data_IF_110771171730
#
_entry.id   IF_110771171730
#
_cell.length_a   1.000
_cell.length_b   1.000
_cell.length_c   1.000
_cell.angle_alpha   90.00
_cell.angle_beta   90.00
_cell.angle_gamma   90.00
#
_symmetry.space_group_name_H-M   'P 1'
#
loop_
_entity.id
_entity.type
_entity.pdbx_description
1 polymer ?
#
# COMPACT_ATOMS: atom_id res chain seq x y z
N UNK A 1 -2.67 4.59 15.87
CA UNK A 1 -4.03 3.82 16.37
C UNK A 1 -5.01 3.75 15.10
N UNK A 2 -5.18 4.56 14.51
CA UNK A 2 -6.20 4.53 13.56
C UNK A 2 -5.90 3.59 12.29
N UNK A 3 -4.89 3.63 11.71
CA UNK A 3 -3.75 3.22 10.48
C UNK A 3 -3.93 1.76 11.08
N UNK A 4 -3.53 1.25 12.06
CA UNK A 4 -3.13 -0.54 13.18
C UNK A 4 -4.64 -0.72 13.02
N UNK A 5 -5.92 -0.13 12.98
CA UNK A 5 -7.24 -0.51 13.07
C UNK A 5 -7.54 -0.94 11.80
N UNK A 6 -6.94 0.12 10.74
CA UNK A 6 -7.54 -0.05 9.16
C UNK A 6 -6.89 -1.30 9.00
N UNK A 7 -5.42 -1.57 9.59
CA UNK A 7 -4.71 -2.56 8.81
C UNK A 7 -5.24 -4.35 9.36
N UNK A 8 -5.74 -3.96 10.77
CA UNK A 8 -6.19 -5.44 11.00
C UNK A 8 -7.70 -5.86 10.73
N UNK A 9 -8.21 -4.52 10.17
CA UNK A 9 -9.57 -4.87 9.59
C UNK A 9 -9.28 -5.11 8.20
N UNK A 10 -8.08 -4.97 7.27
CA UNK A 10 -8.15 -5.26 5.76
C UNK A 10 -7.86 -7.01 5.86
N UNK A 11 -6.67 -7.26 7.03
CA UNK A 11 -6.47 -8.69 7.07
C UNK A 11 -7.83 -9.63 7.55
N UNK A 12 -8.76 -9.08 7.97
CA UNK A 12 -9.55 -10.06 9.03
C UNK A 12 -10.47 -9.85 7.62
N UNK A 13 -10.69 -9.34 6.58
CA UNK A 13 -11.50 -9.14 5.72
C UNK A 13 -10.71 -10.66 4.55
N UNK A 14 -9.58 -10.11 4.48
CA UNK A 14 -8.66 -10.53 3.37
C UNK A 14 -8.41 -12.59 3.68
N UNK A 15 -8.56 -12.24 5.22
CA UNK A 15 -8.67 -13.80 5.91
C UNK A 15 -9.95 -14.72 5.70
N UNK A 16 -10.87 -13.65 5.61
CA UNK A 16 -12.40 -14.18 5.36
C UNK A 16 -12.66 -14.91 4.43
N UNK A 17 -11.80 -14.39 3.14
CA UNK A 17 -11.61 -14.71 2.00
C UNK A 17 -11.09 -15.30 1.44
N UNK A 18 -10.20 -15.80 2.10
CA UNK A 18 -8.81 -16.96 2.32
C UNK A 18 -7.64 -16.37 1.13
N UNK A 19 -7.89 -14.98 1.37
CA UNK A 19 -6.47 -14.92 0.51
C UNK A 19 -5.51 -15.07 0.54
N UNK A 20 -4.32 -14.78 0.03
CA UNK A 20 -3.21 -14.31 0.13
C UNK A 20 -2.88 -12.67 0.61
N UNK A 21 -1.88 -12.72 1.83
CA UNK A 21 -1.72 -11.60 1.91
C UNK A 21 0.18 -11.53 2.01
N UNK A 22 0.51 -10.52 1.67
CA UNK A 22 1.87 -9.87 1.44
C UNK A 22 2.01 -8.79 2.32
N UNK A 23 3.38 -8.34 3.31
CA UNK A 23 3.41 -7.02 3.39
C UNK A 23 4.70 -6.44 3.09
N UNK A 24 5.08 -5.24 2.60
CA UNK A 24 5.92 -4.84 2.24
C UNK A 24 6.27 -3.65 3.11
N UNK A 25 7.04 -3.16 3.85
CA UNK A 25 7.53 -1.59 4.68
C UNK A 25 8.17 -1.22 3.73
N UNK A 26 8.38 0.10 3.89
CA UNK A 26 9.08 1.26 3.20
C UNK A 26 9.36 2.26 4.25
N UNK A 27 10.66 2.50 4.81
CA UNK A 27 10.99 3.49 5.60
C UNK A 27 12.16 3.67 5.52
N UNK A 28 13.18 4.62 5.97
CA UNK A 28 14.38 5.23 5.66
C UNK A 28 14.84 5.45 4.24
N UNK A 29 15.69 4.37 3.36
CA UNK A 29 16.29 4.23 1.92
C UNK A 29 15.46 3.88 0.94
N UNK A 30 14.87 2.59 1.80
CA UNK A 30 14.31 1.52 0.44
C UNK A 30 13.18 0.73 1.22
N UNK A 31 12.67 -0.17 0.77
CA UNK A 31 11.25 -1.09 1.09
C UNK A 31 11.72 -2.66 1.29
N UNK A 32 11.67 -3.14 2.27
CA UNK A 32 11.64 -4.92 2.44
C UNK A 32 10.47 -5.62 2.43
N UNK A 33 10.58 -6.45 1.70
CA UNK A 33 9.24 -7.45 2.42
C UNK A 33 9.40 -8.31 3.32
N UNK A 34 8.45 -7.89 4.82
CA UNK A 34 8.56 -8.63 5.71
C UNK A 34 8.05 -10.23 5.66
N UNK A 35 7.27 -9.78 4.66
CA UNK A 35 6.22 -11.32 4.92
C UNK A 35 5.83 -11.56 3.24
N UNK A 36 6.36 -12.66 2.38
CA UNK A 36 5.70 -13.23 1.48
C UNK A 36 4.41 -13.62 1.71
N UNK A 37 3.86 -13.89 0.11
CA UNK A 37 2.61 -14.13 0.47
C UNK A 37 1.62 -15.31 0.81
N UNK A 38 1.26 -15.13 2.08
CA UNK A 38 0.63 -16.21 2.65
C UNK A 38 -0.80 -15.88 3.83
N UNK A 39 -1.23 -17.24 3.61
CA UNK A 39 -2.84 -17.12 4.28
C UNK A 39 -2.55 -17.24 5.91
N UNK A 40 -1.91 -17.20 6.29
CA UNK A 40 -1.52 -17.03 7.66
C UNK A 40 -2.11 -16.12 8.43
N UNK A 41 -2.86 -16.03 9.02
CA UNK A 41 -3.25 -14.41 9.92
C UNK A 41 -2.06 -14.69 11.04
N UNK A 42 -2.00 -15.66 11.55
CA UNK A 42 -1.00 -15.22 12.83
C UNK A 42 0.38 -14.76 12.49
N UNK A 43 0.98 -15.32 11.23
CA UNK A 43 1.95 -14.58 10.69
C UNK A 43 1.96 -13.20 10.38
N UNK A 44 0.71 -12.92 10.25
CA UNK A 44 0.58 -11.82 9.41
C UNK A 44 0.92 -10.79 10.06
N UNK A 45 -0.29 -10.60 11.15
CA UNK A 45 -0.23 -10.13 12.49
C UNK A 45 0.73 -9.83 13.26
N UNK A 46 1.87 -11.43 13.59
CA UNK A 46 3.37 -11.20 14.03
C UNK A 46 4.45 -9.63 13.98
N UNK A 47 4.46 -10.05 12.04
CA UNK A 47 4.83 -9.60 11.60
C UNK A 47 4.83 -7.76 11.07
N UNK A 48 3.21 -7.63 11.29
CA UNK A 48 2.69 -6.15 11.26
C UNK A 48 2.90 -5.29 12.84
N UNK A 49 3.13 -6.40 14.08
CA UNK A 49 3.38 -6.22 15.30
C UNK A 49 4.98 -5.63 15.36
N UNK A 50 6.19 -6.37 14.18
CA UNK A 50 7.12 -5.73 14.35
C UNK A 50 7.49 -4.88 13.47
N UNK A 51 6.67 -4.16 12.94
CA UNK A 51 7.07 -2.61 11.93
C UNK A 51 7.82 -1.92 12.95
N UNK A 52 9.19 -1.29 12.47
CA UNK A 52 9.63 -0.49 13.07
C UNK A 52 8.66 1.00 12.40
N UNK A 53 8.52 2.04 13.31
CA UNK A 53 8.37 3.38 12.68
C UNK A 53 9.43 4.48 12.71
N UNK A 54 9.28 5.16 11.44
CA UNK A 54 10.06 6.68 12.07
C UNK A 54 11.11 6.54 10.52
N UNK A 55 12.05 7.82 10.31
CA UNK A 55 12.97 7.49 9.31
C UNK A 55 12.03 8.09 7.72
N UNK A 56 12.41 7.96 6.52
CA UNK A 56 12.41 8.44 5.39
C UNK A 56 10.86 7.72 4.82
N UNK A 57 10.57 8.52 3.76
CA UNK A 57 8.95 7.94 3.02
C UNK A 57 9.67 7.38 1.69
N UNK A 58 10.34 6.39 1.37
CA UNK A 58 10.95 6.41 0.41
C UNK A 58 9.49 5.08 -0.52
N UNK A 59 8.57 6.13 -1.28
CA UNK A 59 7.07 5.40 -1.27
C UNK A 59 7.57 4.94 -2.83
N UNK A 60 8.41 5.32 -3.69
CA UNK A 60 8.64 4.61 -4.99
C UNK A 60 8.69 3.22 -4.86
N UNK A 61 10.04 3.22 -3.62
CA UNK A 61 10.71 2.11 -3.39
C UNK A 61 9.23 0.88 -2.71
N UNK A 62 8.30 1.64 -2.18
CA UNK A 62 7.60 0.55 -1.43
C UNK A 62 6.70 -0.19 -2.92
N UNK A 63 6.21 1.10 -4.10
CA UNK A 63 5.53 0.72 -5.20
C UNK A 63 6.13 -0.51 -6.02
N UNK A 64 7.50 0.02 -5.93
CA UNK A 64 8.33 -1.16 -6.74
C UNK A 64 8.01 -2.26 -6.71
N UNK A 65 8.55 -2.46 -5.07
CA UNK A 65 8.63 -3.82 -4.31
C UNK A 65 6.75 -4.55 -4.58
N UNK A 66 5.99 -3.78 -4.19
CA UNK A 66 4.50 -4.41 -4.83
C UNK A 66 4.37 -4.69 -5.61
N UNK A 67 4.73 -3.89 -6.69
CA UNK A 67 4.75 -3.86 -8.13
C UNK A 67 4.89 -5.43 -8.67
N UNK A 68 6.33 -5.97 -8.23
CA UNK A 68 7.35 -6.59 -8.04
C UNK A 68 6.13 -8.38 -7.58
N UNK A 69 5.90 -8.20 -6.73
CA UNK A 69 4.80 -9.30 -5.96
C UNK A 69 3.91 -9.62 -6.43
N UNK A 70 2.99 -8.35 -6.88
CA UNK A 70 2.05 -8.37 -7.68
C UNK A 70 2.38 -8.77 -9.15
N UNK A 71 3.24 -9.20 -9.72
CA UNK A 71 3.63 -9.69 -11.20
C UNK A 71 4.17 -11.06 -10.76
N UNK A 72 4.58 -11.52 -10.11
CA UNK A 72 4.79 -12.72 -9.42
C UNK A 72 3.55 -13.19 -9.04
N UNK A 73 2.79 -12.74 -8.27
CA UNK A 73 1.62 -13.24 -7.87
C UNK A 73 0.53 -13.53 -9.36
N UNK A 74 0.51 -12.68 -10.14
CA UNK A 74 0.05 -13.01 -11.68
C UNK A 74 0.75 -14.08 -12.13
N UNK A 75 1.48 -14.17 -11.90
CA UNK A 75 2.42 -15.68 -12.92
C UNK A 75 1.77 -16.75 -12.58
N UNK A 76 1.25 -17.00 -11.28
CA UNK A 76 0.80 -18.05 -10.64
C UNK A 76 -0.47 -18.19 -10.59
N UNK A 77 -1.46 -17.35 -10.87
CA UNK A 77 -2.55 -17.28 -11.65
C UNK A 77 -3.72 -16.91 -10.48
N UNK A 78 -2.45 -15.84 -9.71
CA UNK A 78 -3.76 -14.94 -8.51
C UNK A 78 -4.05 -13.74 -9.55
N UNK A 79 -4.89 -12.79 -8.98
CA UNK A 79 -5.43 -11.61 -9.07
C UNK A 79 -4.53 -11.18 -8.36
N UNK A 80 -3.88 -9.86 -7.69
CA UNK A 80 -3.18 -9.08 -7.20
C UNK A 80 -3.82 -8.12 -7.02
N UNK A 81 -3.92 -7.10 -5.68
CA UNK A 81 -4.21 -5.67 -5.47
C UNK A 81 -3.59 -5.35 -4.17
N UNK A 82 -3.49 -4.16 -4.44
CA UNK A 82 -2.47 -3.63 -4.14
C UNK A 82 -3.03 -2.36 -2.95
N UNK A 83 -2.97 -2.63 -1.57
CA UNK A 83 -3.42 -1.39 -0.97
C UNK A 83 -2.07 -0.61 0.03
N UNK A 84 -1.71 0.88 -0.56
CA UNK A 84 -0.62 1.75 -0.15
C UNK A 84 -1.52 2.19 1.37
N UNK A 85 -0.69 2.41 2.20
CA UNK A 85 -0.94 2.92 3.73
C UNK A 85 0.15 3.69 4.02
N UNK A 86 -0.01 5.17 3.78
CA UNK A 86 0.77 5.85 3.98
C UNK A 86 0.35 7.07 4.80
N UNK A 87 1.11 8.02 5.49
CA UNK A 87 0.58 9.65 6.39
C UNK A 87 1.62 10.66 5.41
N UNK A 88 2.53 10.39 4.90
CA UNK A 88 3.66 11.03 4.04
C UNK A 88 3.55 11.56 3.13
N UNK A 89 4.18 12.39 2.66
CA UNK A 89 4.79 12.56 0.77
C UNK A 89 5.97 11.87 0.52
N UNK A 90 6.36 11.06 0.02
CA UNK A 90 7.29 11.03 -0.66
C UNK A 90 8.79 11.84 -0.60
N UNK A 91 9.66 11.56 -0.01
CA UNK A 91 10.67 12.59 0.46
C UNK A 91 12.29 11.35 0.07
N UNK A 92 12.14 10.25 -0.11
CA UNK A 92 13.39 9.63 -0.84
C UNK A 92 13.01 8.87 -2.01
N UNK A 93 14.31 9.00 -3.01
CA UNK A 93 13.77 8.87 -4.34
C UNK A 93 14.31 7.32 -4.45
N UNK A 94 13.70 6.36 -5.83
CA UNK A 94 13.81 5.36 -6.08
C UNK A 94 15.93 5.01 -5.52
N UNK A 95 16.82 5.70 -5.90
CA UNK A 95 17.59 5.80 -5.75
C UNK A 95 18.66 6.04 -4.10
N UNK A 96 17.14 5.78 -3.31
CA UNK A 96 17.76 5.86 -1.87
C UNK A 96 18.17 7.36 -1.18
N UNK A 97 18.21 8.03 -2.12
CA UNK A 97 18.53 10.02 -1.97
C UNK A 97 17.36 10.58 -1.28
N UNK A 98 17.60 11.14 -0.06
CA UNK A 98 16.81 12.37 0.18
C UNK A 98 16.76 13.25 -0.75
N UNK A 99 15.60 13.32 -1.74
CA UNK A 99 14.99 14.44 -2.68
C UNK A 99 13.51 14.53 -2.74
N UNK A 100 12.48 15.14 -2.72
CA UNK A 100 11.34 15.39 -2.55
C UNK A 100 10.99 15.50 -3.72
N UNK A 101 11.91 16.65 -4.65
CA UNK A 101 11.23 16.69 -6.20
C UNK A 101 11.09 15.31 -6.83
N UNK A 102 12.53 14.52 -6.99
CA UNK A 102 12.73 13.08 -7.42
C UNK A 102 11.89 12.06 -7.16
N UNK A 103 11.64 12.07 -5.66
CA UNK A 103 10.52 11.14 -5.05
C UNK A 103 9.52 11.18 -5.43
N UNK A 104 9.05 12.59 -5.61
CA UNK A 104 7.82 12.71 -6.07
C UNK A 104 7.33 11.87 -7.44
N UNK A 105 8.70 12.42 -8.45
CA UNK A 105 8.35 11.81 -10.08
C UNK A 105 8.77 10.68 -10.14
N UNK A 106 9.66 9.89 -8.94
CA UNK A 106 9.63 8.62 -9.19
C UNK A 106 8.44 7.86 -8.42
N UNK A 107 7.89 8.48 -7.42
CA UNK A 107 6.41 8.07 -7.22
C UNK A 107 5.39 7.73 -8.20
N UNK A 108 5.72 8.86 -9.15
CA UNK A 108 4.54 8.92 -10.00
C UNK A 108 4.69 8.17 -11.72
N UNK A 109 6.23 7.63 -11.51
CA UNK A 109 6.77 6.54 -12.47
C UNK A 109 5.91 5.32 -12.13
N UNK A 110 6.36 4.93 -10.42
CA UNK A 110 5.74 3.93 -10.68
C UNK A 110 4.36 3.77 -10.39
N UNK A 111 3.55 4.47 -10.31
CA UNK A 111 1.97 4.82 -10.08
C UNK A 111 1.45 4.47 -11.31
N UNK A 112 1.99 5.14 -12.33
CA UNK A 112 2.07 4.76 -13.79
C UNK A 112 2.26 3.41 -14.23
N UNK A 113 2.93 2.47 -13.79
CA UNK A 113 3.47 1.18 -14.42
C UNK A 113 2.32 0.45 -13.71
N UNK A 114 2.25 0.66 -12.15
CA UNK A 114 1.01 0.07 -11.28
C UNK A 114 -0.26 0.23 -12.54
N UNK A 115 -0.59 1.37 -13.17
CA UNK A 115 -1.91 1.51 -13.86
C UNK A 115 -2.07 0.68 -15.31
N UNK A 116 -0.75 0.81 -15.85
CA UNK A 116 -0.49 0.63 -16.75
C UNK A 116 -0.66 -1.54 -17.09
N UNK A 117 -0.58 -1.87 -15.85
CA UNK A 117 0.02 -3.42 -15.39
C UNK A 117 -2.18 -3.77 -15.07
N UNK A 118 -2.98 -2.97 -14.65
CA UNK A 118 -4.09 -2.73 -14.95
C UNK A 118 -4.55 -3.86 -13.32
N UNK A 119 -3.39 -3.02 -11.93
CA UNK A 119 -3.37 -3.67 -11.04
C UNK A 119 -4.86 -2.55 -10.33
N UNK A 120 -5.48 -3.69 -9.48
CA UNK A 120 -6.73 -2.73 -8.74
C UNK A 120 -5.72 -2.66 -7.73
N UNK A 121 -6.53 -1.86 -6.54
CA UNK A 121 -5.95 -1.23 -5.57
C UNK A 121 -6.57 0.40 -4.42
N UNK A 122 -5.80 0.47 -3.33
CA UNK A 122 -6.44 1.89 -3.02
C UNK A 122 -5.32 2.77 -2.36
N UNK A 123 -5.40 3.68 -2.01
CA UNK A 123 -4.78 4.19 -1.31
C UNK A 123 -5.31 5.05 -0.34
N UNK A 124 -5.41 4.71 1.36
CA UNK A 124 -5.04 4.86 2.18
C UNK A 124 -4.34 5.70 2.82
N UNK A 125 -4.84 7.04 3.30
CA UNK A 125 -4.03 8.34 3.62
C UNK A 125 -4.15 8.46 5.51
N UNK A 126 -3.37 7.97 6.07
CA UNK A 126 -3.32 7.47 7.46
C UNK A 126 -3.06 9.12 8.07
N UNK A 127 -2.83 9.82 7.45
CA UNK A 127 -2.63 11.42 8.02
C UNK A 127 -3.84 12.12 8.76
N UNK A 128 -3.23 13.26 9.36
CA UNK A 128 -4.43 13.46 10.44
C UNK A 128 -5.44 14.76 9.38
N UNK A 129 -4.59 14.81 8.35
CA UNK A 129 -5.19 15.84 7.43
C UNK A 129 -4.95 15.17 6.48
N UNK A 130 -6.36 15.29 4.98
CA UNK A 130 -6.01 14.44 3.71
C UNK A 130 -4.86 15.02 3.09
N UNK A 131 -4.26 14.53 2.77
CA UNK A 131 -2.41 15.04 1.92
C UNK A 131 -3.16 15.01 0.27
N UNK A 132 -2.90 16.14 -0.43
CA UNK A 132 -3.64 16.09 -1.79
C UNK A 132 -2.36 15.07 -3.09
N UNK A 133 -0.99 15.28 -2.58
CA UNK A 133 0.01 14.37 -3.35
C UNK A 133 -0.50 12.80 -3.31
N UNK A 134 -1.65 12.74 -1.94
CA UNK A 134 -1.58 10.89 -1.72
C UNK A 134 -2.97 11.02 -3.13
N UNK A 135 -3.84 12.25 -3.28
CA UNK A 135 -5.09 12.04 -3.59
C UNK A 135 -4.62 11.93 -4.97
N UNK A 136 -3.53 12.61 -5.69
CA UNK A 136 -2.81 12.74 -6.59
C UNK A 136 -2.17 11.42 -7.11
N UNK A 137 -1.37 10.52 -6.26
CA UNK A 137 -1.08 9.48 -6.64
C UNK A 137 -1.72 8.53 -7.22
N UNK A 138 -2.78 8.67 -6.11
CA UNK A 138 -4.40 7.45 -6.80
C UNK A 138 -4.78 7.51 -7.79
N UNK A 139 -4.77 9.05 -8.25
CA UNK A 139 -5.35 8.99 -9.52
C UNK A 139 -4.17 8.58 -10.80
N UNK A 140 -3.23 8.82 -10.56
CA UNK A 140 -1.99 8.24 -11.54
C UNK A 140 -2.40 7.02 -11.80
N UNK A 141 -2.22 6.44 -10.15
CA UNK A 141 -2.69 4.76 -10.22
C UNK A 141 -4.21 4.35 -10.68
N UNK A 142 -4.64 4.75 -10.99
CA UNK A 142 -6.25 4.58 -10.90
C UNK A 142 -6.89 3.86 -9.89
N UNK A 143 -6.89 4.44 -8.56
CA UNK A 143 -7.56 3.58 -7.56
C UNK A 143 -8.17 4.39 -6.59
N UNK A 144 -8.71 4.25 -6.14
CA UNK A 144 -9.58 4.95 -4.78
C UNK A 144 -8.87 5.47 -3.77
N UNK A 145 -8.86 6.68 -3.11
CA UNK A 145 -8.24 7.80 -2.09
C UNK A 145 -8.95 7.84 -1.26
N UNK A 146 -8.60 7.51 0.06
CA UNK A 146 -9.30 7.18 1.39
C UNK A 146 -8.94 7.78 2.03
N UNK A 147 -9.26 9.12 2.66
CA UNK A 147 -8.35 9.55 4.23
C UNK A 147 -8.92 9.01 5.55
N UNK A 148 -8.59 8.28 5.78
CA UNK A 148 -8.86 7.83 7.60
C UNK A 148 -9.32 8.52 8.51
N UNK A 149 -8.96 9.66 8.88
CA UNK A 149 -9.61 10.86 9.76
C UNK A 149 -11.40 11.13 9.86
N UNK A 150 -11.85 10.44 8.55
CA UNK A 150 -13.04 10.79 7.97
C UNK A 150 -13.48 9.33 7.56
N UNK A 151 -12.54 8.39 7.89
CA UNK A 151 -12.80 6.40 7.71
C UNK A 151 -13.65 5.68 9.08
N UNK A 152 -14.45 5.48 8.92
CA UNK A 152 -15.07 4.66 10.10
C UNK A 152 -14.29 3.20 9.56
N UNK A 153 -14.28 2.08 10.42
CA UNK A 153 -13.98 0.58 9.71
C UNK A 153 -15.03 0.23 8.40
N UNK A 154 -16.51 0.62 8.95
CA UNK A 154 -17.25 0.57 7.33
C UNK A 154 -16.93 1.35 6.17
N UNK A 155 -16.25 2.43 6.45
CA UNK A 155 -15.87 3.28 4.99
C UNK A 155 -14.69 2.34 4.49
N UNK A 156 -13.83 1.86 5.46
CA UNK A 156 -12.61 1.28 4.99
C UNK A 156 -12.61 -0.58 4.37
N UNK A 157 -13.86 -1.17 5.01
CA UNK A 157 -14.41 -2.46 4.13
C UNK A 157 -15.13 -2.14 2.99
N UNK A 158 -15.78 -1.56 2.87
CA UNK A 158 -16.26 -1.03 1.79
C UNK A 158 -15.59 -0.86 0.27
N UNK A 159 -15.14 0.12 0.44
CA UNK A 159 -13.40 0.66 0.14
C UNK A 159 -12.67 -0.79 -0.72
N UNK A 160 -12.57 -1.37 -0.05
CA UNK A 160 -11.54 -2.61 0.03
C UNK A 160 -12.42 -4.11 -0.88
N UNK A 161 -13.81 -3.71 -0.33
CA UNK A 161 -15.06 -4.69 -1.66
C UNK A 161 -14.88 -4.10 -2.65
N UNK A 162 -14.99 -2.94 -2.87
CA UNK A 162 -15.05 -2.15 -4.18
C UNK A 162 -13.96 -2.03 -5.31
N UNK A 163 -12.72 -2.18 -4.51
CA UNK A 163 -11.25 -2.32 -4.82
C UNK A 163 -11.06 -3.76 -5.21
N UNK A 164 -11.67 -4.64 -4.70
CA UNK A 164 -11.51 -6.27 -4.89
C UNK A 164 -12.57 -6.45 -6.56
N UNK A 165 -13.77 -5.98 -6.15
CA UNK A 165 -14.45 -6.12 -7.17
C UNK A 165 -14.08 -5.95 -8.64
N UNK A 166 -13.60 -4.72 -8.95
CA UNK A 166 -13.16 -3.81 -9.59
C UNK A 166 -11.94 -4.71 -10.61
N UNK A 167 -11.79 -5.79 -10.03
CA UNK A 167 -10.25 -6.50 -10.28
C UNK A 167 -10.60 -7.29 -11.18
#
# INVERSE_FOLDING_TARGET
>A
AEAKGAIELLLGEAYARRDHVALVAFRGDGADILLPPTRSLVQTKRRLGQLPGGGGTPLASGLRAALELAELAKGKGMTPSIALLTDGRANVDLAGIANRAQAAEDAKLMARAIRAKGLSGLVIDTGLRPTRGLDDLAREMRVPYLPLPRADARAVSSAVDAALEGA
#
